data_IF_019974472233
#
_entry.id   IF_019974472233
#
_cell.length_a   1.000
_cell.length_b   1.000
_cell.length_c   1.000
_cell.angle_alpha   90.00
_cell.angle_beta   90.00
_cell.angle_gamma   90.00
#
_symmetry.space_group_name_H-M   'P 1'
#
loop_
_entity.id
_entity.type
_entity.pdbx_description
1 polymer ?
#
# COMPACT_ATOMS: atom_id res chain seq x y z
N UNK A 1 -10.36 1.59 -1.45
CA UNK A 1 -9.43 1.93 -1.77
C UNK A 1 -8.22 1.95 -1.45
N UNK A 2 -7.51 2.03 -1.64
CA UNK A 2 -5.74 2.39 -1.28
C UNK A 2 -4.98 2.84 -1.93
N UNK A 3 -4.54 4.26 -1.97
CA UNK A 3 -3.27 4.92 -2.89
C UNK A 3 -1.92 4.26 -2.51
N UNK A 4 -1.23 3.21 -3.03
CA UNK A 4 -0.05 2.33 -3.10
C UNK A 4 1.15 3.59 -2.96
N UNK A 5 1.01 3.91 -4.62
CA UNK A 5 2.07 4.51 -5.22
C UNK A 5 1.71 5.66 -6.05
N UNK A 6 2.78 6.88 -6.22
CA UNK A 6 2.71 8.01 -7.40
C UNK A 6 3.79 8.04 -8.41
N UNK A 7 4.38 7.42 -9.38
CA UNK A 7 5.10 7.65 -10.02
C UNK A 7 4.77 9.17 -11.39
N UNK A 8 6.21 9.68 -11.41
CA UNK A 8 6.65 10.57 -12.37
C UNK A 8 7.16 9.95 -13.47
N UNK A 9 6.56 9.66 -14.91
CA UNK A 9 6.89 8.79 -16.21
C UNK A 9 7.79 10.43 -16.93
N UNK A 10 8.97 9.85 -17.34
CA UNK A 10 9.96 11.11 -17.82
C UNK A 10 10.07 10.65 -19.29
N UNK A 11 10.31 11.72 -20.23
CA UNK A 11 10.11 11.18 -21.85
C UNK A 11 10.94 10.09 -22.32
N UNK A 12 12.25 9.66 -21.63
CA UNK A 12 12.70 8.20 -21.53
C UNK A 12 12.20 7.41 -20.29
N UNK A 13 10.42 6.82 -20.32
CA UNK A 13 9.93 6.47 -19.37
C UNK A 13 10.65 5.95 -18.39
N UNK A 14 11.51 6.31 -17.58
CA UNK A 14 12.18 5.86 -16.33
C UNK A 14 10.93 6.71 -15.25
N UNK A 15 10.98 5.55 -14.58
CA UNK A 15 9.61 5.97 -13.62
C UNK A 15 10.37 6.47 -12.62
N UNK A 16 9.95 7.32 -11.51
CA UNK A 16 10.55 8.16 -10.77
C UNK A 16 9.60 8.09 -9.55
N UNK A 17 9.80 7.50 -8.35
CA UNK A 17 8.41 7.47 -7.42
C UNK A 17 8.52 8.92 -6.61
N UNK A 18 7.31 9.45 -6.71
CA UNK A 18 6.95 10.45 -6.40
C UNK A 18 6.46 10.76 -4.97
N UNK A 19 5.46 10.00 -4.56
CA UNK A 19 4.66 9.66 -3.36
C UNK A 19 4.41 8.11 -2.98
N UNK A 20 4.55 8.08 -2.21
CA UNK A 20 4.73 6.20 -1.48
C UNK A 20 3.61 6.41 -0.20
N UNK A 21 2.87 5.51 0.03
CA UNK A 21 1.80 5.17 1.21
C UNK A 21 2.67 4.64 2.10
N UNK A 22 2.96 5.12 3.48
CA UNK A 22 4.21 5.19 4.71
C UNK A 22 3.39 3.60 4.89
N UNK A 23 2.33 3.13 4.68
CA UNK A 23 1.36 2.32 5.26
C UNK A 23 0.62 1.23 4.36
N UNK A 24 0.91 0.39 3.56
CA UNK A 24 -0.46 -0.14 2.55
C UNK A 24 -1.26 -0.78 3.72
N UNK A 25 -1.18 -1.37 4.49
CA UNK A 25 -1.89 -2.43 5.74
C UNK A 25 -2.79 -1.03 6.63
N UNK A 26 -2.45 0.43 6.64
CA UNK A 26 -3.19 0.91 7.33
C UNK A 26 -4.72 1.19 7.35
N UNK A 27 -5.40 1.16 7.81
CA UNK A 27 -7.43 1.97 7.31
C UNK A 27 -6.78 3.20 7.18
N UNK A 28 -5.91 3.84 7.73
CA UNK A 28 -6.22 5.37 7.77
C UNK A 28 -5.35 5.67 6.20
N UNK A 29 -5.13 5.23 5.25
CA UNK A 29 -5.70 5.32 3.92
C UNK A 29 -6.20 4.36 2.96
N UNK A 30 -7.03 3.49 3.58
CA UNK A 30 -8.42 2.93 2.81
C UNK A 30 -9.40 3.90 2.88
N UNK A 31 -9.76 4.25 1.70
CA UNK A 31 -10.75 4.90 1.10
C UNK A 31 -11.88 4.44 1.08
N UNK A 32 -13.01 4.86 0.75
CA UNK A 32 -14.40 4.24 0.91
C UNK A 32 -14.77 4.63 -0.52
N UNK A 33 -15.17 3.62 -1.23
CA UNK A 33 -15.86 3.77 -2.79
C UNK A 33 -17.55 3.86 -2.66
N UNK A 34 -18.13 3.11 -2.01
CA UNK A 34 -19.43 2.92 -1.83
C UNK A 34 -19.62 1.92 -0.71
N UNK A 35 -20.96 2.13 0.02
CA UNK A 35 -20.69 0.83 1.15
C UNK A 35 -22.64 0.64 1.10
N UNK A 36 -22.79 -0.22 1.46
CA UNK A 36 -24.53 -1.07 0.85
C UNK A 36 -24.49 -1.64 2.43
N UNK A 37 -25.82 -1.56 3.04
CA UNK A 37 -26.29 -2.66 4.05
C UNK A 37 -27.00 -3.63 3.11
N UNK A 38 -26.42 -4.49 2.74
CA UNK A 38 -26.81 -5.82 1.54
C UNK A 38 -26.12 -7.02 2.02
N UNK A 39 -26.54 -8.08 2.26
CA UNK A 39 -26.17 -9.58 2.54
C UNK A 39 -24.80 -9.57 1.29
N UNK A 40 -24.14 -9.85 1.42
CA UNK A 40 -23.01 -10.30 0.47
C UNK A 40 -23.73 -11.77 -0.55
N UNK A 41 -24.29 -11.31 -1.68
CA UNK A 41 -24.01 -12.76 -2.28
C UNK A 41 -24.00 -12.83 -3.87
N UNK A 42 -23.85 -13.45 -4.37
CA UNK A 42 -23.14 -13.63 -5.74
C UNK A 42 -23.79 -13.00 -6.75
N UNK A 43 -25.33 -12.93 -6.73
CA UNK A 43 -25.57 -11.99 -7.47
C UNK A 43 -24.90 -10.36 -7.28
N UNK A 44 -25.07 -9.78 -6.10
CA UNK A 44 -24.52 -8.76 -5.57
C UNK A 44 -23.00 -8.45 -5.97
N UNK A 45 -22.28 -9.44 -6.26
CA UNK A 45 -20.76 -9.56 -6.26
C UNK A 45 -20.51 -9.04 -7.93
N UNK A 46 -21.07 -9.90 -8.31
CA UNK A 46 -21.23 -9.88 -9.87
C UNK A 46 -21.49 -8.35 -10.32
N UNK A 47 -22.71 -7.71 -10.15
CA UNK A 47 -22.94 -6.72 -10.15
C UNK A 47 -22.09 -5.73 -9.69
N UNK A 48 -21.88 -5.55 -8.68
CA UNK A 48 -21.05 -4.89 -8.04
C UNK A 48 -19.50 -4.50 -8.71
N UNK A 49 -18.81 -5.82 -9.10
CA UNK A 49 -17.41 -5.91 -10.18
C UNK A 49 -17.88 -5.69 -11.31
N UNK A 50 -18.81 -5.88 -12.05
CA UNK A 50 -18.84 -4.99 -13.40
C UNK A 50 -19.10 -3.85 -13.39
N UNK A 51 -19.97 -3.38 -12.51
CA UNK A 51 -20.17 -1.47 -12.36
C UNK A 51 -19.18 -1.45 -12.12
N UNK A 52 -17.64 -1.34 -11.10
CA UNK A 52 -16.82 -0.86 -11.01
C UNK A 52 -15.76 -1.15 -12.14
N UNK A 53 -15.78 -2.01 -12.63
CA UNK A 53 -14.87 -2.56 -13.92
C UNK A 53 -15.44 -1.22 -14.99
N UNK A 54 -16.79 -1.15 -15.36
CA UNK A 54 -17.27 -0.11 -16.31
C UNK A 54 -16.86 1.66 -16.04
N UNK A 55 -16.81 1.38 -14.91
CA UNK A 55 -16.38 2.95 -14.05
C UNK A 55 -15.02 3.23 -14.62
N UNK A 56 -13.66 1.51 -13.70
CA UNK A 56 -12.19 2.18 -13.87
C UNK A 56 -12.31 2.13 -15.45
N UNK A 57 -13.17 1.63 -16.43
CA UNK A 57 -12.81 2.05 -18.13
C UNK A 57 -12.74 3.39 -18.26
N UNK A 58 -14.09 4.09 -17.90
CA UNK A 58 -14.68 5.28 -18.44
C UNK A 58 -13.94 6.48 -17.47
N UNK A 59 -12.65 6.13 -16.84
CA UNK A 59 -12.12 7.08 -15.84
C UNK A 59 -10.94 7.83 -16.74
N UNK A 60 -11.52 9.01 -16.99
CA UNK A 60 -10.57 10.38 -17.16
C UNK A 60 -9.54 10.57 -16.50
N UNK A 61 -7.89 10.72 -17.14
CA UNK A 61 -7.07 11.38 -16.41
C UNK A 61 -7.42 12.75 -15.98
N UNK A 62 -7.22 12.80 -14.10
CA UNK A 62 -7.34 14.19 -13.47
C UNK A 62 -6.32 15.29 -13.56
N UNK A 63 -6.61 16.53 -14.52
CA UNK A 63 -5.52 17.16 -14.53
C UNK A 63 -5.65 18.22 -12.72
N UNK A 64 -4.46 18.76 -12.99
CA UNK A 64 -4.34 19.33 -11.71
C UNK A 64 -3.37 20.28 -12.39
N UNK A 65 -3.32 21.86 -11.60
CA UNK A 65 -2.70 22.80 -11.65
C UNK A 65 -1.67 22.99 -10.38
N UNK A 66 -0.34 22.72 -10.13
CA UNK A 66 0.60 23.13 -9.54
C UNK A 66 1.78 24.09 -9.96
N UNK A 67 1.72 24.88 -9.19
CA UNK A 67 2.32 26.52 -9.49
C UNK A 67 2.27 26.70 -10.90
N UNK A 68 1.08 26.95 -11.55
CA UNK A 68 0.76 27.24 -12.98
C UNK A 68 1.42 26.43 -13.77
N UNK A 69 1.89 25.20 -13.47
CA UNK A 69 2.11 24.13 -14.63
C UNK A 69 0.78 23.14 -14.31
N UNK A 70 0.26 22.68 -15.78
CA UNK A 70 -0.59 21.25 -15.93
C UNK A 70 -0.09 19.98 -15.48
N UNK A 71 -0.11 19.04 -14.42
CA UNK A 71 -0.14 18.27 -14.62
C UNK A 71 -1.26 17.27 -14.77
N UNK A 72 -1.29 16.22 -15.83
CA UNK A 72 -2.32 15.09 -16.03
C UNK A 72 -2.08 14.05 -15.29
N UNK A 73 -3.33 13.31 -14.11
CA UNK A 73 -2.63 12.39 -12.94
C UNK A 73 -3.23 11.13 -13.90
N UNK A 74 -2.83 10.01 -14.51
CA UNK A 74 -3.38 8.54 -14.96
C UNK A 74 -3.66 8.17 -13.70
N UNK A 75 -4.76 7.13 -12.86
CA UNK A 75 -5.11 6.70 -12.20
C UNK A 75 -4.89 5.11 -12.97
N UNK A 76 -4.29 4.17 -12.61
CA UNK A 76 -4.50 2.59 -12.81
C UNK A 76 -4.65 1.88 -11.22
N UNK A 77 -5.78 1.51 -11.50
CA UNK A 77 -6.55 0.80 -10.28
C UNK A 77 -6.09 -0.83 -10.58
N UNK A 78 -6.27 -1.61 -9.14
CA UNK A 78 -5.63 -3.18 -9.59
C UNK A 78 -6.68 -3.46 -8.33
N UNK A 79 -7.75 -4.51 -9.26
CA UNK A 79 -8.63 -5.26 -8.20
C UNK A 79 -7.65 -6.84 -7.57
N UNK A 80 -7.12 -6.14 -6.44
CA UNK A 80 -6.57 -7.29 -5.71
C UNK A 80 -7.09 -7.21 -3.71
N UNK A 81 -7.66 -6.48 -3.45
CA UNK A 81 -8.47 -6.22 -2.00
C UNK A 81 -9.50 -6.93 -1.88
N UNK A 82 -9.87 -8.13 -2.19
CA UNK A 82 -10.80 -9.00 -2.30
C UNK A 82 -10.36 -10.57 -1.99
N UNK A 83 -11.33 -10.62 -1.04
CA UNK A 83 -11.29 -12.19 -0.22
C UNK A 83 -11.13 -13.84 -1.66
N UNK A 84 -10.67 -14.56 -1.07
CA UNK A 84 -10.65 -15.78 -2.09
C UNK A 84 -11.76 -16.14 -2.50
N UNK A 85 -12.84 -16.16 -2.09
CA UNK A 85 -14.32 -16.20 -1.84
C UNK A 85 -14.65 -15.68 -3.54
N UNK A 86 -14.72 -14.14 -3.11
CA UNK A 86 -14.97 -13.27 -4.20
C UNK A 86 -14.28 -13.61 -5.60
N UNK A 87 -13.38 -13.99 -5.28
CA UNK A 87 -12.43 -14.55 -6.91
C UNK A 87 -13.09 -15.89 -7.19
N UNK A 88 -13.65 -16.84 -6.44
CA UNK A 88 -14.10 -17.95 -6.99
C UNK A 88 -15.60 -17.38 -7.73
N UNK A 89 -16.14 -16.58 -7.04
CA UNK A 89 -17.68 -16.14 -7.27
C UNK A 89 -17.21 -15.10 -8.72
N UNK A 90 -16.39 -14.60 -8.94
CA UNK A 90 -15.68 -13.85 -9.71
C UNK A 90 -15.80 -14.45 -11.14
N UNK A 91 -15.15 -15.30 -11.05
CA UNK A 91 -13.97 -16.65 -12.15
C UNK A 91 -15.08 -17.81 -12.40
N UNK A 92 -16.08 -17.80 -11.91
CA UNK A 92 -17.50 -18.86 -11.92
C UNK A 92 -17.14 -20.33 -11.34
N UNK A 93 -15.94 -20.27 -10.88
CA UNK A 93 -15.03 -21.95 -10.42
C UNK A 93 -15.67 -22.12 -9.19
N UNK A 94 -15.69 -23.73 -9.43
CA UNK A 94 -16.32 -24.26 -8.67
C UNK A 94 -14.95 -24.58 -7.63
N UNK A 95 -14.92 -24.55 -6.39
CA UNK A 95 -13.91 -24.52 -5.17
C UNK A 95 -13.01 -25.80 -5.10
N UNK A 96 -12.71 -26.74 -6.11
CA UNK A 96 -12.22 -27.76 -6.45
C UNK A 96 -10.96 -27.62 -7.39
N UNK A 97 -10.63 -26.85 -7.64
CA UNK A 97 -9.50 -26.60 -8.98
C UNK A 97 -8.77 -25.56 -9.03
N UNK A 98 -7.71 -25.85 -7.88
CA UNK A 98 -6.16 -24.59 -8.26
C UNK A 98 -6.63 -23.17 -8.65
N UNK A 99 -6.93 -22.54 -8.10
CA UNK A 99 -6.91 -20.74 -8.12
C UNK A 99 -5.99 -20.72 -6.95
N UNK A 100 -4.99 -21.84 -6.31
CA UNK A 100 -3.87 -20.83 -6.08
C UNK A 100 -2.26 -20.67 -6.73
N UNK A 101 -2.18 -21.24 -8.16
CA UNK A 101 -1.62 -21.33 -8.93
C UNK A 101 -1.38 -20.09 -9.48
N UNK A 102 -2.54 -19.67 -10.12
CA UNK A 102 -2.90 -18.39 -11.14
C UNK A 102 -2.55 -17.49 -10.87
N UNK A 103 -2.93 -16.93 -9.60
CA UNK A 103 -2.24 -15.57 -8.75
C UNK A 103 -1.37 -15.24 -8.93
N UNK A 104 -0.35 -15.91 -8.35
CA UNK A 104 1.19 -15.24 -8.87
C UNK A 104 1.83 -15.21 -10.41
N UNK A 105 1.51 -16.12 -11.05
CA UNK A 105 1.99 -16.35 -12.14
C UNK A 105 1.95 -15.06 -13.12
N UNK A 106 1.00 -14.55 -13.17
CA UNK A 106 0.24 -13.44 -13.93
C UNK A 106 0.99 -12.10 -13.20
N UNK A 107 1.36 -11.92 -11.96
CA UNK A 107 1.48 -11.01 -11.29
C UNK A 107 2.91 -10.80 -10.48
N UNK A 108 3.89 -11.72 -11.23
CA UNK A 108 5.43 -11.90 -11.00
C UNK A 108 6.17 -10.62 -11.95
N UNK A 109 5.86 -9.53 -12.01
CA UNK A 109 6.48 -8.34 -12.16
C UNK A 109 6.49 -7.20 -11.05
N UNK A 110 7.14 -7.37 -10.18
CA UNK A 110 7.34 -6.37 -9.21
C UNK A 110 7.28 -6.58 -7.74
N UNK A 111 7.73 -5.66 -6.71
CA UNK A 111 8.26 -5.43 -5.53
C UNK A 111 6.89 -4.71 -4.66
N UNK A 112 5.61 -5.04 -5.59
CA UNK A 112 4.13 -4.39 -5.05
C UNK A 112 3.49 -5.82 -5.17
N UNK A 113 3.85 -6.62 -4.76
CA UNK A 113 2.95 -7.99 -4.35
C UNK A 113 2.77 -8.17 -2.57
N UNK A 114 3.64 -7.69 -1.78
CA UNK A 114 3.80 -7.49 -0.22
C UNK A 114 2.55 -6.31 -0.01
N UNK A 115 3.01 -5.33 -0.82
CA UNK A 115 2.01 -4.18 -0.20
C UNK A 115 0.34 -4.46 -0.83
N UNK A 116 0.11 -5.49 -1.81
CA UNK A 116 -1.47 -5.94 -2.18
C UNK A 116 -1.83 -6.80 -0.83
N UNK A 117 -1.20 -7.92 -0.48
CA UNK A 117 -1.50 -8.63 0.13
C UNK A 117 -1.73 -8.08 1.88
N UNK A 118 -1.00 -7.34 2.59
CA UNK A 118 -1.64 -5.80 3.30
C UNK A 118 -2.58 -5.30 3.33
N UNK A 119 -3.25 -5.18 1.90
CA UNK A 119 -4.74 -4.19 1.96
C UNK A 119 -5.51 -4.94 2.08
N UNK A 120 -5.76 -6.39 2.24
CA UNK A 120 -6.88 -6.97 2.24
C UNK A 120 -7.68 -6.89 3.73
N UNK A 121 -6.38 -6.78 4.83
CA UNK A 121 -6.31 -6.97 5.96
C UNK A 121 -6.92 -5.40 6.61
N UNK A 122 -6.15 -4.45 6.01
CA UNK A 122 -6.97 -2.94 6.28
C UNK A 122 -8.58 -2.62 5.92
N UNK A 123 -8.68 -3.42 4.76
CA UNK A 123 -10.21 -3.28 4.66
C UNK A 123 -11.52 -3.97 5.75
N UNK A 124 -10.63 -5.02 5.89
CA UNK A 124 -11.32 -5.89 7.17
C UNK A 124 -11.58 -5.24 8.59
N UNK A 125 -10.35 -4.98 8.66
CA UNK A 125 -10.19 -4.01 9.56
C UNK A 125 -11.05 -2.48 10.02
N UNK A 126 -11.11 -2.24 8.61
CA UNK A 126 -12.07 -0.99 8.57
C UNK A 126 -13.56 -1.35 8.75
N UNK A 127 -13.66 -2.42 8.54
CA UNK A 127 -15.24 -3.11 9.38
C UNK A 127 -15.44 -2.48 10.61
N UNK A 128 -14.61 -2.74 11.55
CA UNK A 128 -14.48 -2.24 13.11
C UNK A 128 -14.65 -0.75 13.18
N UNK A 129 -14.19 -0.58 12.86
CA UNK A 129 -14.31 1.18 12.94
C UNK A 129 -15.62 1.54 12.52
N UNK A 130 -15.91 0.85 11.25
CA UNK A 130 -17.34 1.25 10.52
C UNK A 130 -18.84 1.05 11.71
N UNK A 131 -18.27 0.05 12.72
CA UNK A 131 -19.41 -0.35 14.11
C UNK A 131 -18.87 1.17 14.83
N UNK A 132 -17.96 1.28 15.18
CA UNK A 132 -17.68 2.29 16.10
C UNK A 132 -18.35 3.76 16.17
N UNK A 133 -17.89 4.24 14.63
CA UNK A 133 -18.27 5.49 13.66
C UNK A 133 -20.41 5.32 14.00
N UNK A 134 -20.48 4.36 13.73
CA UNK A 134 -22.37 4.09 13.72
C UNK A 134 -22.55 4.00 15.26
N UNK A 135 -22.07 4.25 15.80
CA UNK A 135 -22.63 3.56 17.28
C UNK A 135 -22.40 5.24 18.02
N UNK A 136 -21.14 5.56 17.79
CA UNK A 136 -20.81 7.11 18.84
C UNK A 136 -20.47 8.08 18.23
N UNK A 137 -20.99 8.14 16.61
CA UNK A 137 -20.14 9.56 15.96
C UNK A 137 -21.77 9.85 14.75
N UNK A 138 -22.42 9.24 14.70
CA UNK A 138 -23.50 9.14 13.45
C UNK A 138 -24.79 9.63 14.90
N UNK A 139 -25.54 10.82 14.17
CA UNK A 139 -26.90 11.19 13.88
C UNK A 139 -27.74 10.00 14.10
N UNK A 140 -28.44 9.44 14.89
CA UNK A 140 -29.98 9.21 15.25
C UNK A 140 -31.74 9.36 14.36
N UNK A 141 -31.30 10.37 13.82
CA UNK A 141 -32.42 10.84 13.35
C UNK A 141 -32.95 9.99 12.27
N UNK A 142 -32.32 9.93 11.65
CA UNK A 142 -32.77 9.05 10.45
C UNK A 142 -31.68 7.75 9.35
N UNK A 143 -32.18 6.73 8.88
CA UNK A 143 -30.74 6.31 7.95
C UNK A 143 -29.99 6.90 7.43
N UNK A 144 -30.94 7.95 6.43
CA UNK A 144 -29.93 8.81 5.91
C UNK A 144 -28.80 9.45 6.61
N UNK A 145 -29.17 10.32 7.30
CA UNK A 145 -28.24 11.01 8.11
C UNK A 145 -27.21 10.62 8.80
N UNK A 146 -27.54 8.98 9.48
CA UNK A 146 -26.76 7.76 9.99
C UNK A 146 -25.99 7.75 8.69
N UNK A 147 -26.13 7.15 7.30
CA UNK A 147 -25.38 7.15 6.37
C UNK A 147 -24.65 8.40 6.24
N UNK A 148 -24.67 9.10 5.78
CA UNK A 148 -24.14 10.70 5.16
C UNK A 148 -23.32 11.09 6.28
N UNK A 149 -23.31 10.62 7.93
CA UNK A 149 -22.27 11.00 8.98
C UNK A 149 -21.55 9.80 8.65
N UNK A 150 -21.68 8.60 8.47
CA UNK A 150 -20.72 7.73 8.41
C UNK A 150 -19.59 7.48 7.55
N UNK A 151 -20.32 7.84 5.86
CA UNK A 151 -19.24 7.94 4.89
C UNK A 151 -18.51 9.54 5.17
N UNK A 152 -18.61 10.42 5.49
CA UNK A 152 -18.03 11.51 5.72
C UNK A 152 -16.79 11.40 6.88
N UNK A 153 -17.26 10.46 7.81
CA UNK A 153 -15.91 10.05 8.98
C UNK A 153 -15.31 9.14 8.09
N UNK A 154 -15.68 8.40 7.28
CA UNK A 154 -14.71 7.97 6.82
C UNK A 154 -14.02 8.51 5.77
N UNK A 155 -14.52 8.99 5.18
CA UNK A 155 -13.72 10.06 4.66
C UNK A 155 -12.55 11.09 5.19
N UNK A 156 -13.16 11.58 5.83
CA UNK A 156 -11.99 12.18 6.98
C UNK A 156 -11.32 11.47 7.41
N UNK A 157 -11.17 10.07 8.07
CA UNK A 157 -10.76 9.36 8.89
C UNK A 157 -9.39 8.21 7.29
N UNK A 158 -9.61 8.48 6.21
CA UNK A 158 -8.69 8.26 5.43
C UNK A 158 -8.37 9.19 4.31
N UNK A 159 -8.38 10.52 4.86
CA UNK A 159 -7.89 11.32 4.15
C UNK A 159 -6.04 11.79 4.19
N UNK A 160 -5.60 11.13 3.17
CA UNK A 160 -3.99 11.29 3.40
C UNK A 160 -3.37 12.37 4.16
N UNK A 161 -3.71 13.67 3.62
CA UNK A 161 -2.82 14.98 3.95
C UNK A 161 -3.64 15.25 6.03
N UNK A 162 -4.72 14.32 6.18
CA UNK A 162 -5.08 14.50 7.27
C UNK A 162 -4.26 13.25 8.20
N UNK A 163 -4.51 12.00 7.57
CA UNK A 163 -3.67 11.13 7.93
C UNK A 163 -1.83 11.23 8.49
N UNK A 164 -1.11 11.76 7.79
CA UNK A 164 0.13 12.59 7.74
C UNK A 164 0.31 12.83 8.81
N UNK A 165 -0.66 14.14 9.35
CA UNK A 165 -0.76 14.95 10.26
C UNK A 165 -0.69 14.19 11.42
N UNK A 166 -1.32 13.10 11.90
CA UNK A 166 -2.03 12.61 12.94
C UNK A 166 -0.89 11.78 13.45
N UNK A 167 -0.50 11.58 14.66
CA UNK A 167 0.44 10.78 15.37
C UNK A 167 0.44 9.50 14.95
N UNK A 168 1.37 8.69 14.64
CA UNK A 168 1.72 7.36 14.36
C UNK A 168 1.25 6.58 15.79
N UNK A 169 0.94 5.50 15.43
CA UNK A 169 1.05 4.50 16.35
C UNK A 169 2.63 3.76 16.84
N UNK A 170 3.02 4.08 18.35
CA UNK A 170 4.06 3.51 18.14
C UNK A 170 4.14 1.58 18.19
N UNK A 171 4.47 1.49 17.08
CA UNK A 171 4.66 -0.27 16.90
C UNK A 171 6.10 -0.87 17.35
N UNK A 172 5.84 -1.95 18.53
CA UNK A 172 6.58 -2.61 19.03
C UNK A 172 7.37 -3.10 17.32
N UNK A 173 8.87 -3.33 17.34
CA UNK A 173 8.97 -4.19 16.63
C UNK A 173 9.77 -5.47 17.28
N UNK A 174 9.21 -6.89 16.84
CA UNK A 174 9.47 -8.47 17.61
C UNK A 174 11.07 -8.36 16.76
N UNK A 175 11.61 -9.06 17.37
CA UNK A 175 12.94 -9.72 16.94
C UNK A 175 12.81 -10.76 15.97
N UNK A 176 13.44 -10.26 14.97
CA UNK A 176 13.24 -10.96 13.18
C UNK A 176 14.17 -12.55 13.68
N UNK A 177 13.85 -13.29 13.95
CA UNK A 177 15.24 -14.75 13.49
C UNK A 177 16.08 -14.29 12.53
N UNK A 178 17.61 -15.36 12.79
CA UNK A 178 18.33 -14.66 11.86
C UNK A 178 18.66 -15.27 10.56
N UNK A 179 17.50 -16.85 10.54
CA UNK A 179 17.29 -17.43 8.87
C UNK A 179 16.54 -16.67 8.13
N UNK A 180 15.64 -15.51 9.07
CA UNK A 180 14.73 -14.67 8.17
C UNK A 180 15.46 -13.46 7.48
N UNK A 181 16.73 -12.97 8.53
CA UNK A 181 17.51 -11.53 8.05
C UNK A 181 18.20 -12.66 7.27
N UNK A 182 18.76 -13.35 6.68
CA UNK A 182 19.42 -13.95 5.80
C UNK A 182 19.03 -13.97 4.49
N UNK A 183 17.70 -14.50 4.23
CA UNK A 183 16.69 -14.24 3.39
C UNK A 183 16.39 -12.97 2.76
N UNK A 184 16.46 -11.89 3.93
CA UNK A 184 16.21 -10.35 3.49
C UNK A 184 17.12 -9.91 2.97
N UNK A 185 18.33 -10.13 3.23
CA UNK A 185 19.66 -9.94 2.60
C UNK A 185 20.15 -9.94 0.90
N UNK A 186 19.70 -11.07 1.10
CA UNK A 186 19.94 -11.76 -0.79
C UNK A 186 18.87 -10.79 -1.80
N UNK A 187 18.16 -10.02 -1.27
CA UNK A 187 17.32 -9.13 -1.83
C UNK A 187 17.65 -7.97 -2.19
N UNK A 188 19.06 -7.56 -1.53
CA UNK A 188 19.30 -6.34 -2.23
C UNK A 188 20.22 -6.39 -3.64
N UNK A 189 20.11 -5.67 -4.53
CA UNK A 189 21.23 -5.73 -5.86
C UNK A 189 22.62 -5.22 -5.21
N UNK A 190 23.19 -6.19 -5.32
CA UNK A 190 25.12 -5.79 -4.58
C UNK A 190 25.32 -4.38 -5.17
N UNK A 191 26.15 -3.90 -4.24
CA UNK A 191 26.49 -2.35 -5.04
C UNK A 191 27.51 -2.72 -5.59
N UNK A 192 27.58 -1.84 -6.46
CA UNK A 192 28.62 -1.50 -7.76
C UNK A 192 29.88 -1.30 -7.19
N UNK A 193 31.19 -1.71 -7.30
CA UNK A 193 32.20 -1.23 -6.57
C UNK A 193 32.72 -0.24 -7.69
N UNK A 194 32.24 0.78 -6.67
CA UNK A 194 33.36 2.07 -7.27
C UNK A 194 34.50 1.99 -6.12
N UNK A 195 35.55 1.32 -6.28
CA UNK A 195 37.03 1.57 -5.70
C UNK A 195 37.93 0.93 -6.24
N UNK A 196 38.08 0.92 -7.43
CA UNK A 196 39.62 0.45 -7.94
C UNK A 196 40.10 1.20 -9.11
N UNK A 197 40.61 2.86 -8.77
CA UNK A 197 41.36 3.31 -9.95
C UNK A 197 41.81 3.98 -8.91
N UNK A 198 43.22 4.38 -8.63
CA UNK A 198 44.33 4.93 -8.02
C UNK A 198 44.32 5.29 -6.43
N UNK A 199 45.52 5.31 -5.97
CA UNK A 199 46.72 5.29 -6.04
C UNK A 199 47.71 4.49 -5.81
N UNK A 200 48.56 3.59 -5.31
CA UNK A 200 49.92 3.17 -5.23
C UNK A 200 50.84 4.31 -4.21
N UNK A 201 51.21 3.52 -2.74
CA UNK A 201 52.28 3.71 -2.29
C UNK A 201 52.81 4.63 -1.76
N UNK A 202 53.06 4.74 0.15
CA UNK A 202 54.15 3.63 0.12
C UNK A 202 54.59 3.75 1.91
N UNK A 203 55.52 2.51 1.93
CA UNK A 203 55.41 2.06 3.36
C UNK A 203 56.20 2.89 4.42
N UNK A 204 56.12 2.72 5.80
CA UNK A 204 57.06 2.88 6.66
C UNK A 204 57.06 2.27 7.98
N UNK A 205 57.69 1.05 8.23
CA UNK A 205 57.47 0.05 9.95
C UNK A 205 58.13 0.59 10.54
N UNK A 206 57.91 0.20 11.55
CA UNK A 206 58.14 0.10 13.08
C UNK A 206 58.16 1.48 14.14
N UNK A 207 57.67 1.24 15.49
CA UNK A 207 57.72 0.69 16.62
C UNK A 207 56.90 0.92 17.56
N UNK A 208 56.55 -0.10 18.86
CA UNK A 208 56.26 -0.05 20.09
C UNK A 208 57.21 0.56 20.88
N UNK A 209 56.88 1.81 21.88
CA UNK A 209 57.61 1.37 23.33
C UNK A 209 56.74 2.15 23.97
N UNK A 210 56.04 1.60 25.13
CA UNK A 210 56.13 2.18 26.80
C UNK A 210 56.98 2.89 27.18
N UNK A 211 56.39 4.45 27.67
CA UNK A 211 57.04 4.63 28.73
C UNK A 211 56.09 5.55 29.78
N UNK A 212 55.42 5.30 31.14
CA UNK A 212 55.07 6.37 32.31
C UNK A 212 56.23 7.18 31.91
N UNK A 213 55.17 8.62 32.46
CA UNK A 213 55.66 9.05 33.97
C UNK A 213 54.67 10.53 34.12
N UNK A 214 54.54 10.75 35.04
CA UNK A 214 54.05 11.14 36.54
C UNK A 214 54.40 13.06 36.41
N UNK A 215 52.75 13.65 36.61
CA UNK A 215 53.23 14.88 36.99
C UNK A 215 51.91 15.44 37.42
#
# INVERSE_FOLDING_TARGET
MVTIEIYSVNDQKIQKIVWQSPSSSSTRYCRPIKFMSAKETLNVIKTEVKRIKEQVVSLLPTKISINDMEVSVKPTLIFCMIDGKIVMAWLDVNQHRLVTCVVPSLVMKGSSCEKLSTSEEAQEARNKHNRKFRELFTRKTSRIDTNKDLINRLLLTSDPFIANLRSLPKTKRGKISNEVRELLEIRAPAPIDQDAILSESSDTEESESDLEDSE
#
